data_IF_586549718613
#
_entry.id   IF_586549718613
#
_cell.length_a   1.000
_cell.length_b   1.000
_cell.length_c   1.000
_cell.angle_alpha   90.00
_cell.angle_beta   90.00
_cell.angle_gamma   90.00
#
_symmetry.space_group_name_H-M   'P 1'
#
loop_
_entity.id
_entity.type
_entity.pdbx_description
1 polymer ?
#
# COMPACT_ATOMS: atom_id res chain seq x y z
N UNK A 1 10.51 -15.18 13.57
CA UNK A 1 10.73 -14.01 12.51
C UNK A 1 9.01 -13.68 12.18
N UNK A 2 8.75 -12.41 12.68
CA UNK A 2 7.65 -12.22 12.11
C UNK A 2 7.44 -11.79 10.66
N UNK A 3 5.92 -11.61 10.05
CA UNK A 3 5.97 -11.67 8.67
C UNK A 3 6.02 -9.92 8.44
N UNK A 4 6.73 -9.97 7.30
CA UNK A 4 6.89 -8.41 6.43
C UNK A 4 6.06 -8.36 5.64
N UNK A 5 5.83 -6.80 5.20
CA UNK A 5 5.02 -6.55 4.24
C UNK A 5 6.34 -6.99 2.72
N UNK A 6 5.20 -7.66 1.77
CA UNK A 6 5.63 -7.75 0.37
C UNK A 6 6.15 -5.92 -0.18
N UNK A 7 5.89 -5.46 -0.02
CA UNK A 7 5.77 -3.98 -0.36
C UNK A 7 6.90 -2.80 0.47
N UNK A 8 8.02 -3.17 1.26
CA UNK A 8 9.10 -2.14 2.04
C UNK A 8 9.13 -0.98 1.58
N UNK A 9 8.68 -0.31 0.19
CA UNK A 9 8.96 0.87 -0.51
C UNK A 9 7.57 1.41 -0.10
N UNK A 10 6.35 0.51 -0.64
CA UNK A 10 4.99 1.47 0.10
C UNK A 10 4.67 2.03 1.44
N UNK A 11 5.23 0.73 2.39
CA UNK A 11 4.95 1.23 3.46
C UNK A 11 6.02 2.28 4.05
N UNK A 12 7.53 2.49 3.14
CA UNK A 12 8.01 3.51 3.96
C UNK A 12 7.76 4.75 3.49
N UNK A 13 6.92 4.77 2.22
CA UNK A 13 6.08 6.10 1.57
C UNK A 13 4.66 6.85 2.25
N UNK A 14 3.93 5.44 2.79
CA UNK A 14 3.13 5.56 3.76
C UNK A 14 3.45 6.80 4.85
N UNK A 15 4.80 6.07 5.62
CA UNK A 15 5.18 6.42 6.89
C UNK A 15 5.47 7.48 6.72
N UNK A 16 6.42 8.12 5.51
CA UNK A 16 7.15 9.46 5.01
C UNK A 16 5.84 10.38 5.02
N UNK A 17 4.63 10.33 4.68
CA UNK A 17 3.81 11.35 4.21
C UNK A 17 2.78 11.24 5.44
N UNK A 18 2.91 10.63 6.32
CA UNK A 18 1.72 10.65 7.44
C UNK A 18 0.67 9.86 6.91
N UNK A 19 0.29 9.27 6.36
CA UNK A 19 -0.76 8.16 5.88
C UNK A 19 -0.72 7.22 6.89
N UNK A 20 -1.76 6.09 7.28
CA UNK A 20 -2.19 5.57 7.71
C UNK A 20 -2.70 4.43 7.10
N UNK A 21 -2.78 2.58 7.31
CA UNK A 21 -3.37 1.97 6.96
C UNK A 21 -5.05 2.16 6.85
N UNK A 22 -5.42 2.59 7.99
CA UNK A 22 -6.62 2.79 8.75
C UNK A 22 -7.19 3.82 7.98
N UNK A 23 -6.45 4.89 7.70
CA UNK A 23 -7.25 6.49 6.91
C UNK A 23 -7.39 5.71 5.58
N UNK A 24 -6.46 5.32 4.93
CA UNK A 24 -6.35 4.61 3.14
C UNK A 24 -7.62 3.58 3.40
N UNK A 25 -7.97 2.93 4.21
CA UNK A 25 -8.68 1.79 3.69
C UNK A 25 -10.10 2.44 4.26
N UNK A 26 -10.64 3.14 4.95
CA UNK A 26 -11.30 4.14 4.87
C UNK A 26 -12.14 5.25 3.23
N UNK A 27 -10.97 5.41 3.05
CA UNK A 27 -11.05 6.48 1.88
C UNK A 27 -11.72 5.38 0.54
N UNK A 28 -10.85 4.25 0.59
CA UNK A 28 -10.58 3.01 -0.44
C UNK A 28 -12.00 2.38 -0.14
N UNK A 29 -13.25 2.17 1.09
CA UNK A 29 -14.06 1.79 1.10
C UNK A 29 -13.97 0.29 1.48
N UNK A 30 -12.41 -0.26 2.13
CA UNK A 30 -12.26 -1.27 2.89
C UNK A 30 -11.82 -1.11 3.67
N UNK A 31 -12.19 -2.75 4.95
CA UNK A 31 -11.71 -2.67 5.95
C UNK A 31 -10.22 -2.41 6.13
N UNK A 32 -9.76 -2.10 7.55
CA UNK A 32 -8.27 -1.75 7.54
C UNK A 32 -7.54 -3.56 7.53
N UNK A 33 -8.27 -4.07 8.30
CA UNK A 33 -7.93 -5.66 7.99
C UNK A 33 -7.93 -5.76 6.15
N UNK A 34 -8.68 -5.81 5.97
CA UNK A 34 -8.59 -6.43 4.05
C UNK A 34 -7.50 -5.31 3.74
N UNK A 35 -7.15 -4.38 3.75
CA UNK A 35 -5.96 -3.47 3.63
C UNK A 35 -4.80 -3.67 3.93
N UNK A 36 -4.56 -4.19 5.08
CA UNK A 36 -3.64 -4.61 5.42
C UNK A 36 -2.86 -5.61 5.00
N UNK A 37 -3.92 -6.99 5.11
CA UNK A 37 -3.33 -8.39 4.34
C UNK A 37 -2.96 -8.08 2.53
N UNK A 38 -3.80 -6.97 1.89
CA UNK A 38 -3.58 -6.79 1.06
C UNK A 38 -2.67 -6.29 0.82
N UNK A 39 -1.18 -5.86 1.72
CA UNK A 39 0.28 -5.19 1.54
C UNK A 39 0.70 -6.04 1.76
N UNK A 40 0.10 -7.25 2.71
CA UNK A 40 1.37 -8.48 2.82
C UNK A 40 1.56 -9.46 1.85
N UNK A 41 0.45 -9.06 0.43
CA UNK A 41 1.28 -9.90 -0.61
C UNK A 41 0.08 -10.50 -1.46
N UNK A 42 -1.38 -9.79 -1.17
CA UNK A 42 -2.35 -10.10 -2.10
C UNK A 42 -2.32 -9.14 -2.91
N UNK A 43 -1.98 -8.05 -3.51
CA UNK A 43 -2.49 -6.79 -3.64
C UNK A 43 -2.63 -6.81 -5.14
N UNK A 44 -3.46 -6.68 -5.97
CA UNK A 44 -4.02 -6.54 -7.00
C UNK A 44 -4.00 -5.58 -8.28
N UNK A 45 -3.19 -6.04 -9.25
CA UNK A 45 -2.94 -4.67 -9.86
C UNK A 45 -3.91 -3.79 -10.12
N UNK A 46 -5.09 -3.61 -10.50
CA UNK A 46 -6.15 -2.63 -10.55
C UNK A 46 -6.20 -1.80 -9.15
N UNK A 47 -5.94 -2.51 -7.83
CA UNK A 47 -5.98 -1.53 -6.73
C UNK A 47 -4.45 -1.00 -6.85
N UNK A 48 -3.28 -1.48 -6.59
CA UNK A 48 -2.48 -1.09 -6.74
C UNK A 48 -2.45 0.11 -7.87
N UNK A 49 -3.03 0.44 -8.77
CA UNK A 49 -3.19 1.69 -9.60
C UNK A 49 -3.50 2.50 -8.81
N UNK A 50 -4.85 1.85 -8.15
CA UNK A 50 -5.67 3.23 -7.47
C UNK A 50 -4.75 3.78 -6.68
N UNK A 51 -3.97 3.13 -5.67
CA UNK A 51 -3.45 3.36 -4.70
C UNK A 51 -2.28 4.36 -5.33
N UNK A 52 -1.74 4.30 -6.32
CA UNK A 52 -0.28 5.03 -6.87
C UNK A 52 -1.35 6.10 -7.31
N UNK A 53 -1.96 6.57 -8.05
CA UNK A 53 -2.78 7.69 -8.68
C UNK A 53 -3.26 8.42 -7.38
N UNK A 54 -4.11 8.10 -6.67
CA UNK A 54 -4.20 8.63 -5.62
C UNK A 54 -3.34 9.13 -4.19
N UNK A 55 -2.40 8.35 -3.78
CA UNK A 55 -1.88 8.82 -2.90
C UNK A 55 -0.07 9.40 -3.18
N UNK A 56 0.51 8.35 -4.21
CA UNK A 56 1.44 8.65 -5.04
C UNK A 56 2.10 8.83 -6.39
N UNK A 57 1.34 9.99 -7.11
CA UNK A 57 1.47 9.82 -7.55
C UNK A 57 3.06 10.32 -9.01
N UNK A 58 3.62 10.99 -8.02
CA UNK A 58 5.15 10.88 -8.64
C UNK A 58 5.99 9.88 -7.89
N UNK A 59 5.12 8.62 -7.97
CA UNK A 59 5.81 7.22 -7.59
C UNK A 59 5.87 6.31 -8.53
N UNK A 60 6.56 5.49 -9.32
CA UNK A 60 6.24 4.64 -10.11
C UNK A 60 5.80 3.22 -9.64
N UNK A 61 4.75 2.59 -10.57
CA UNK A 61 4.82 0.96 -9.46
C UNK A 61 5.59 0.03 -9.63
N UNK A 62 6.73 0.46 -9.89
CA UNK A 62 7.56 -0.20 -9.81
C UNK A 62 8.47 0.07 -8.94
N UNK A 63 9.07 1.36 -8.18
CA UNK A 63 9.08 1.45 -7.03
C UNK A 63 8.55 1.05 -5.83
N UNK A 64 7.16 1.73 -6.01
CA UNK A 64 6.02 1.19 -5.26
C UNK A 64 5.70 -0.49 -4.67
N UNK A 65 5.84 -1.12 -5.52
CA UNK A 65 5.27 -2.22 -5.25
C UNK A 65 6.16 -3.31 -5.96
N UNK A 66 7.81 -2.43 -5.40
CA UNK A 66 9.01 -4.02 -5.47
C UNK A 66 8.76 -4.74 -4.01
N UNK A 67 9.15 -5.64 -4.65
CA UNK A 67 8.89 -6.36 -3.86
C UNK A 67 9.97 -7.42 -3.14
N UNK A 68 10.35 -7.75 -1.58
CA UNK A 68 11.36 -7.91 -1.02
C UNK A 68 11.07 -9.56 -0.75
#
# INVERSE_FOLDING_TARGET
MKPKSCFPNLLAEIARRGLTISGMAAELGRSRDTLSRNFNGSLRIDEALRIRDRYFPDCSLDYLFERR
#
